data_IF_655261815322
#
_entry.id   IF_655261815322
#
_cell.length_a   1.000
_cell.length_b   1.000
_cell.length_c   1.000
_cell.angle_alpha   90.00
_cell.angle_beta   90.00
_cell.angle_gamma   90.00
#
_symmetry.space_group_name_H-M   'P 1'
#
loop_
_entity.id
_entity.type
_entity.pdbx_description
1 polymer ?
#
# COMPACT_ATOMS: atom_id res chain seq x y z
N UNK A 1 -8.84 -20.61 26.85
CA UNK A 1 -10.43 -19.98 27.13
C UNK A 1 -11.00 -20.90 26.11
N UNK A 2 -12.12 -21.51 26.40
CA UNK A 2 -13.09 -22.57 25.62
C UNK A 2 -13.94 -21.69 24.91
N UNK A 3 -14.11 -22.20 23.51
CA UNK A 3 -15.00 -21.75 22.76
C UNK A 3 -16.26 -21.06 22.80
N UNK A 4 -16.71 -19.96 22.29
CA UNK A 4 -18.22 -19.42 22.57
C UNK A 4 -19.07 -20.59 22.09
N UNK A 5 -18.50 -21.32 20.94
CA UNK A 5 -19.58 -22.30 20.08
C UNK A 5 -19.93 -23.42 21.22
N UNK A 6 -18.99 -24.06 21.62
CA UNK A 6 -18.86 -25.24 22.46
C UNK A 6 -19.81 -24.95 23.67
N UNK A 7 -19.06 -23.80 24.47
CA UNK A 7 -20.42 -23.37 25.34
C UNK A 7 -21.83 -23.62 25.53
N UNK A 8 -21.86 -22.73 24.31
CA UNK A 8 -23.05 -23.23 23.51
C UNK A 8 -24.03 -24.62 23.46
N UNK A 9 -23.28 -25.05 22.85
CA UNK A 9 -23.27 -26.75 22.65
C UNK A 9 -23.31 -27.67 23.94
N UNK A 10 -22.46 -26.95 24.67
CA UNK A 10 -22.12 -27.76 26.01
C UNK A 10 -23.38 -27.51 27.08
N UNK A 11 -24.39 -26.43 27.13
CA UNK A 11 -25.26 -25.78 27.47
C UNK A 11 -26.76 -26.57 27.25
N UNK A 12 -26.89 -26.94 26.09
CA UNK A 12 -28.08 -27.53 25.08
C UNK A 12 -27.76 -29.08 25.33
N UNK A 13 -26.33 -29.86 25.60
CA UNK A 13 -26.32 -31.07 25.76
C UNK A 13 -26.87 -31.26 27.23
N UNK A 14 -26.11 -30.50 27.71
CA UNK A 14 -26.08 -30.90 29.05
C UNK A 14 -27.79 -30.49 30.06
N UNK A 15 -28.36 -29.97 29.23
CA UNK A 15 -29.33 -29.39 29.08
C UNK A 15 -30.43 -30.67 29.34
N UNK A 16 -29.89 -31.43 27.92
CA UNK A 16 -31.02 -32.63 27.82
C UNK A 16 -30.70 -34.27 28.62
N UNK A 17 -28.75 -34.06 29.07
CA UNK A 17 -28.82 -35.37 29.84
C UNK A 17 -29.44 -35.26 31.22
N UNK A 18 -29.70 -33.74 31.81
CA UNK A 18 -30.64 -33.58 33.08
C UNK A 18 -32.07 -34.05 32.91
N UNK A 19 -32.76 -33.77 31.86
CA UNK A 19 -34.01 -33.89 31.62
C UNK A 19 -34.26 -35.61 31.07
N UNK A 20 -32.96 -36.20 30.48
CA UNK A 20 -32.81 -37.76 30.30
C UNK A 20 -32.62 -38.17 31.79
N UNK A 21 -32.53 -37.70 32.61
CA UNK A 21 -32.05 -37.53 34.05
C UNK A 21 -30.14 -38.08 34.19
N UNK A 22 -29.56 -38.75 33.02
CA UNK A 22 -27.99 -39.01 33.15
C UNK A 22 -27.46 -38.53 34.12
N UNK A 23 -28.07 -37.28 33.81
CA UNK A 23 -27.19 -36.14 35.44
C UNK A 23 -27.84 -35.37 36.43
N UNK A 24 -27.37 -35.57 37.57
CA UNK A 24 -28.22 -34.82 38.87
C UNK A 24 -28.33 -33.10 38.82
N UNK A 25 -29.39 -32.65 39.43
CA UNK A 25 -29.36 -31.29 39.06
C UNK A 25 -28.22 -30.28 39.46
N UNK A 26 -27.65 -31.17 40.53
CA UNK A 26 -26.01 -30.29 41.33
C UNK A 26 -25.26 -30.68 40.26
N UNK A 27 -25.19 -31.16 39.80
CA UNK A 27 -23.81 -31.78 38.38
C UNK A 27 -24.18 -30.62 37.50
N UNK A 28 -25.43 -30.10 36.57
CA UNK A 28 -25.69 -29.14 36.25
C UNK A 28 -25.16 -27.99 36.68
N UNK A 29 -26.17 -27.21 37.72
CA UNK A 29 -25.44 -26.79 38.16
C UNK A 29 -24.44 -26.01 38.44
N UNK A 30 -23.22 -27.12 38.51
CA UNK A 30 -21.89 -27.22 38.34
C UNK A 30 -21.08 -26.82 37.38
N UNK A 31 -21.47 -27.20 36.30
CA UNK A 31 -21.41 -27.00 34.77
C UNK A 31 -21.64 -25.82 34.43
N UNK A 32 -23.18 -25.46 35.17
CA UNK A 32 -23.55 -23.93 34.64
C UNK A 32 -22.30 -22.89 35.00
N UNK A 33 -21.61 -23.30 36.82
CA UNK A 33 -20.91 -22.03 36.88
C UNK A 33 -19.93 -21.89 36.36
N UNK A 34 -19.07 -23.06 36.39
CA UNK A 34 -17.53 -23.67 35.43
C UNK A 34 -17.63 -22.92 34.21
N UNK A 35 -18.81 -23.19 33.24
CA UNK A 35 -18.60 -23.16 32.15
C UNK A 35 -19.69 -21.12 31.89
N UNK A 36 -20.16 -20.71 32.77
CA UNK A 36 -20.92 -19.71 33.41
C UNK A 36 -22.08 -19.66 31.87
N UNK A 37 -22.76 -20.70 31.91
CA UNK A 37 -23.91 -20.66 30.71
C UNK A 37 -24.76 -19.66 30.85
N UNK A 38 -24.94 -18.53 32.05
CA UNK A 38 -26.14 -16.92 31.75
C UNK A 38 -25.15 -16.09 31.89
N UNK A 39 -23.74 -16.07 31.13
CA UNK A 39 -23.19 -15.11 30.83
C UNK A 39 -23.15 -15.41 28.84
N UNK A 40 -23.97 -16.53 28.22
CA UNK A 40 -24.20 -16.88 27.54
C UNK A 40 -25.46 -15.70 26.30
N UNK A 41 -26.02 -15.40 27.05
CA UNK A 41 -27.49 -15.17 26.93
C UNK A 41 -27.10 -13.61 26.75
N UNK A 42 -26.32 -13.24 28.22
CA UNK A 42 -25.87 -11.50 27.82
C UNK A 42 -24.94 -11.23 27.13
N UNK A 43 -24.12 -12.10 26.17
CA UNK A 43 -23.56 -11.41 25.00
C UNK A 43 -24.26 -11.35 24.18
N UNK A 44 -25.42 -12.59 23.73
CA UNK A 44 -26.22 -12.07 22.57
C UNK A 44 -26.90 -10.63 22.63
N UNK A 45 -27.39 -10.51 23.74
CA UNK A 45 -28.29 -9.38 23.98
C UNK A 45 -27.45 -8.09 24.24
N UNK A 46 -26.26 -8.04 24.76
CA UNK A 46 -25.75 -7.07 24.59
C UNK A 46 -24.66 -6.77 22.86
N UNK A 47 -25.02 -7.74 22.15
CA UNK A 47 -24.38 -7.52 21.02
C UNK A 47 -25.67 -6.73 20.38
N UNK A 48 -26.99 -7.26 20.27
CA UNK A 48 -28.29 -6.52 19.88
C UNK A 48 -28.14 -5.38 20.42
N UNK A 49 -28.04 -5.16 21.00
CA UNK A 49 -28.00 -3.33 22.12
C UNK A 49 -27.28 -2.82 21.46
N UNK A 50 -26.08 -3.14 21.10
CA UNK A 50 -25.02 -2.39 20.52
C UNK A 50 -25.28 -2.13 19.00
N UNK A 51 -25.71 -3.27 18.43
CA UNK A 51 -26.13 -2.93 17.00
C UNK A 51 -27.03 -2.31 17.52
N UNK A 52 -28.24 -2.15 17.49
CA UNK A 52 -29.37 -1.00 17.93
C UNK A 52 -29.02 0.05 18.41
N UNK A 53 -28.14 0.55 19.43
CA UNK A 53 -26.82 1.55 19.64
C UNK A 53 -26.58 2.38 18.47
N UNK A 54 -26.00 1.60 18.04
CA UNK A 54 -25.12 1.56 16.81
C UNK A 54 -26.06 2.26 15.06
N UNK A 55 -27.13 1.37 14.78
CA UNK A 55 -28.13 2.17 13.76
C UNK A 55 -28.42 3.28 14.38
N UNK A 56 -28.93 3.47 15.54
CA UNK A 56 -29.75 4.39 16.12
C UNK A 56 -28.58 5.68 16.39
N UNK A 57 -27.57 5.58 16.62
CA UNK A 57 -26.52 6.51 16.20
C UNK A 57 -26.30 6.90 14.99
N UNK A 58 -26.33 6.05 14.10
CA UNK A 58 -25.83 6.35 12.69
C UNK A 58 -27.15 7.36 11.89
N UNK A 59 -28.26 6.85 11.86
CA UNK A 59 -29.48 7.35 12.22
C UNK A 59 -29.48 8.65 12.50
N UNK A 60 -29.20 8.84 13.99
CA UNK A 60 -29.26 10.11 14.56
C UNK A 60 -28.19 11.37 13.74
N UNK A 61 -27.01 10.58 13.28
CA UNK A 61 -26.30 11.01 12.79
C UNK A 61 -26.26 11.58 11.18
N UNK A 62 -26.89 11.29 10.88
CA UNK A 62 -27.52 11.26 9.37
C UNK A 62 -28.37 12.31 9.70
N UNK A 63 -29.37 12.44 10.27
CA UNK A 63 -30.66 12.97 10.69
C UNK A 63 -29.77 14.80 11.17
N UNK A 64 -28.73 14.61 11.90
CA UNK A 64 -28.06 15.63 12.36
C UNK A 64 -27.94 16.48 11.06
N UNK A 65 -26.88 15.56 10.36
CA UNK A 65 -26.48 16.19 8.90
C UNK A 65 -27.15 16.33 7.86
N UNK A 66 -28.14 16.14 7.55
CA UNK A 66 -29.25 16.46 6.66
C UNK A 66 -29.71 17.73 6.90
N UNK A 67 -30.13 17.49 8.48
CA UNK A 67 -31.11 19.15 8.84
C UNK A 67 -30.07 20.59 9.03
N UNK A 68 -28.94 19.82 8.98
CA UNK A 68 -27.32 21.29 8.92
C UNK A 68 -27.91 21.45 7.57
N UNK A 69 -27.58 20.79 6.57
CA UNK A 69 -27.57 20.78 5.24
C UNK A 69 -28.86 21.61 4.34
N UNK A 70 -29.89 20.92 4.91
CA UNK A 70 -31.67 21.65 4.59
C UNK A 70 -31.84 23.31 4.84
N UNK A 71 -30.54 23.53 6.31
CA UNK A 71 -30.99 25.12 6.45
C UNK A 71 -30.02 26.19 6.26
N UNK A 72 -28.80 24.94 5.77
CA UNK A 72 -27.21 25.44 5.01
C UNK A 72 -27.66 26.68 4.15
N UNK A 73 -28.59 26.64 3.67
CA UNK A 73 -28.57 28.14 2.79
C UNK A 73 -28.84 29.40 3.30
N UNK A 74 -30.01 29.06 4.05
CA UNK A 74 -30.60 30.22 5.21
C UNK A 74 -29.29 30.77 6.15
N UNK A 75 -28.49 30.18 6.63
CA UNK A 75 -27.39 30.53 7.63
C UNK A 75 -26.66 31.51 7.41
N UNK A 76 -26.18 32.19 7.79
CA UNK A 76 -24.94 33.65 7.36
C UNK A 76 -23.92 32.72 7.43
N UNK A 77 -23.04 33.50 7.12
CA UNK A 77 -21.47 33.47 6.73
C UNK A 77 -20.89 33.29 8.20
N UNK A 78 -20.83 33.89 8.86
CA UNK A 78 -20.51 33.95 10.52
C UNK A 78 -21.39 32.71 11.21
N UNK A 79 -22.66 32.29 11.10
CA UNK A 79 -22.95 31.16 11.83
C UNK A 79 -22.55 29.74 11.74
N UNK A 80 -22.11 29.58 9.72
CA UNK A 80 -21.26 27.91 8.84
C UNK A 80 -20.02 28.12 9.82
N UNK A 81 -19.30 29.24 9.53
CA UNK A 81 -17.83 29.25 9.86
C UNK A 81 -17.91 29.14 11.75
N UNK A 82 -18.42 29.63 12.64
CA UNK A 82 -18.95 29.05 13.66
C UNK A 82 -19.59 28.24 14.22
N UNK A 83 -19.86 27.35 13.41
CA UNK A 83 -20.19 25.83 13.76
C UNK A 83 -19.31 25.17 13.32
N UNK A 84 -18.54 24.84 12.04
CA UNK A 84 -17.70 24.50 11.65
C UNK A 84 -16.44 24.12 12.39
N UNK A 85 -15.99 25.51 12.25
CA UNK A 85 -14.47 25.55 13.75
C UNK A 85 -14.89 25.05 14.92
N UNK A 86 -16.38 25.36 15.74
CA UNK A 86 -16.73 24.77 17.05
C UNK A 86 -16.73 23.36 17.13
N UNK A 87 -17.22 22.10 15.52
CA UNK A 87 -17.08 21.63 15.66
C UNK A 87 -15.59 20.60 15.59
N UNK A 88 -15.18 21.45 14.51
CA UNK A 88 -13.10 20.78 14.50
C UNK A 88 -12.53 20.72 15.50
N UNK A 89 -13.19 22.24 16.26
CA UNK A 89 -12.25 22.53 17.86
C UNK A 89 -12.42 21.48 18.60
N UNK A 90 -13.97 21.19 18.80
CA UNK A 90 -14.26 20.08 19.98
C UNK A 90 -14.07 18.94 19.45
N UNK A 91 -14.16 18.09 18.15
CA UNK A 91 -13.56 16.91 17.78
C UNK A 91 -12.18 16.99 18.36
N UNK A 92 -11.04 17.58 17.54
CA UNK A 92 -10.04 17.37 18.07
C UNK A 92 -9.42 17.72 19.61
N UNK A 93 -10.28 18.73 19.88
CA UNK A 93 -10.08 18.54 21.67
C UNK A 93 -10.48 17.21 22.41
N UNK A 94 -11.46 16.93 22.03
CA UNK A 94 -12.11 15.50 22.68
C UNK A 94 -11.17 14.15 21.84
N UNK A 95 -10.68 14.45 21.00
CA UNK A 95 -10.03 13.43 20.53
C UNK A 95 -8.54 13.22 21.31
N UNK A 96 -8.37 14.37 21.50
CA UNK A 96 -6.91 14.70 22.29
C UNK A 96 -6.82 13.97 23.43
N UNK A 97 -7.98 14.31 24.28
CA UNK A 97 -7.96 13.96 25.54
C UNK A 97 -8.40 12.66 25.92
N UNK A 98 -9.38 12.04 24.77
CA UNK A 98 -9.56 10.43 24.57
C UNK A 98 -8.33 9.77 23.96
N UNK A 99 -7.19 10.22 23.76
CA UNK A 99 -6.87 10.01 22.84
C UNK A 99 -4.87 9.68 23.81
N UNK A 100 -4.68 10.48 25.05
CA UNK A 100 -4.38 10.28 26.21
C UNK A 100 -4.74 9.65 27.09
N UNK A 101 -5.76 8.92 26.97
CA UNK A 101 -6.45 7.82 27.94
C UNK A 101 -5.58 6.76 27.90
N UNK A 102 -5.19 6.03 29.16
CA UNK A 102 -4.53 4.63 29.05
C UNK A 102 -5.65 3.45 28.65
N UNK A 103 -6.70 4.07 28.94
CA UNK A 103 -7.76 2.69 28.57
C UNK A 103 -8.00 2.50 27.12
N UNK A 104 -7.32 1.32 26.42
CA UNK A 104 -7.21 1.48 25.13
C UNK A 104 -7.96 1.23 24.49
N UNK A 105 -9.32 1.04 24.93
CA UNK A 105 -10.81 1.44 24.41
C UNK A 105 -11.24 3.23 24.07
N UNK A 106 -10.51 3.80 25.17
CA UNK A 106 -10.94 5.19 24.84
C UNK A 106 -10.05 5.64 23.82
N UNK A 107 -8.77 5.27 23.80
CA UNK A 107 -7.37 5.99 23.30
C UNK A 107 -8.06 5.53 22.12
N UNK A 108 -8.66 4.63 21.48
CA UNK A 108 -8.75 4.26 19.90
C UNK A 108 -9.58 5.03 19.24
N UNK A 109 -11.04 5.15 19.99
CA UNK A 109 -12.19 6.36 20.26
C UNK A 109 -11.01 7.59 19.86
N UNK A 110 -10.45 7.96 20.72
CA UNK A 110 -9.36 9.57 20.45
C UNK A 110 -9.04 9.31 18.94
N UNK A 111 -8.06 8.01 18.58
CA UNK A 111 -7.38 8.09 17.42
C UNK A 111 -8.47 8.28 16.52
N UNK A 112 -9.60 7.78 16.40
CA UNK A 112 -10.79 8.28 15.54
C UNK A 112 -11.06 9.34 15.14
N UNK A 113 -11.56 9.91 16.83
CA UNK A 113 -11.87 11.79 16.46
C UNK A 113 -10.92 12.00 15.63
N UNK A 114 -9.53 12.41 16.01
CA UNK A 114 -8.38 12.83 15.56
C UNK A 114 -8.12 12.34 14.20
N UNK A 115 -8.30 11.34 13.62
CA UNK A 115 -8.43 11.24 12.14
C UNK A 115 -10.10 11.93 11.43
N UNK A 116 -10.96 12.16 12.41
CA UNK A 116 -12.42 12.99 11.55
C UNK A 116 -12.01 14.27 12.11
N UNK A 117 -10.90 14.88 12.82
CA UNK A 117 -10.62 15.90 13.10
C UNK A 117 -9.50 16.32 11.76
N UNK A 118 -8.96 15.89 11.36
CA UNK A 118 -8.17 15.70 9.83
C UNK A 118 -9.18 16.20 8.53
N UNK A 119 -9.98 15.24 8.78
CA UNK A 119 -11.39 15.35 7.79
C UNK A 119 -11.61 16.51 7.68
N UNK A 120 -12.27 17.30 8.89
CA UNK A 120 -13.01 18.66 9.07
C UNK A 120 -12.00 19.65 8.94
N UNK A 121 -10.89 19.09 8.81
CA UNK A 121 -9.69 20.52 7.90
C UNK A 121 -10.27 20.37 6.45
N UNK A 122 -10.59 19.64 5.98
CA UNK A 122 -10.63 19.85 4.22
C UNK A 122 -12.04 20.44 4.50
N UNK A 123 -13.30 19.70 5.21
CA UNK A 123 -14.25 20.54 5.10
C UNK A 123 -14.42 22.34 5.75
N UNK A 124 -13.55 22.63 6.66
CA UNK A 124 -13.31 24.02 6.31
C UNK A 124 -12.86 24.63 5.45
N UNK A 125 -11.56 24.18 4.64
CA UNK A 125 -11.13 24.76 3.50
C UNK A 125 -11.93 24.79 2.51
N UNK A 126 -12.79 23.47 2.32
CA UNK A 126 -13.73 24.19 1.58
C UNK A 126 -14.75 25.00 1.31
N UNK A 127 -15.38 25.42 2.78
CA UNK A 127 -16.15 26.11 3.19
C UNK A 127 -15.69 27.16 3.01
N UNK A 128 -14.03 27.85 3.09
CA UNK A 128 -13.38 29.11 3.02
C UNK A 128 -13.42 29.30 1.78
N UNK A 129 -12.85 28.43 0.91
CA UNK A 129 -12.81 28.68 -0.56
C UNK A 129 -14.35 29.05 -1.41
N UNK A 130 -15.51 28.38 -0.79
CA UNK A 130 -16.96 28.82 -0.64
C UNK A 130 -16.98 30.03 -0.49
N UNK A 131 -16.92 30.53 0.60
CA UNK A 131 -17.36 31.73 1.43
C UNK A 131 -16.63 33.15 0.64
N UNK A 132 -15.35 32.98 0.43
CA UNK A 132 -14.67 34.11 -0.20
C UNK A 132 -14.62 33.82 -2.08
N UNK A 133 -15.17 33.20 -2.37
CA UNK A 133 -15.24 32.66 -4.06
C UNK A 133 -13.98 32.62 -4.80
N UNK A 134 -13.27 31.80 -3.79
CA UNK A 134 -11.70 31.50 -4.38
C UNK A 134 -11.74 30.67 -5.45
N UNK A 135 -11.19 31.04 -6.83
CA UNK A 135 -10.68 30.38 -8.07
C UNK A 135 -9.32 29.51 -7.79
N UNK A 136 -9.44 28.45 -7.03
CA UNK A 136 -8.18 27.84 -6.87
C UNK A 136 -8.62 26.20 -7.52
N UNK A 137 -8.11 25.55 -7.96
CA UNK A 137 -7.99 24.21 -8.33
C UNK A 137 -8.53 23.21 -7.22
N UNK A 138 -9.08 22.50 -7.35
CA UNK A 138 -9.30 20.90 -6.32
C UNK A 138 -7.67 20.30 -5.83
N UNK A 139 -7.10 20.56 -6.68
CA UNK A 139 -6.09 19.68 -6.41
C UNK A 139 -4.83 20.36 -5.38
N UNK A 140 -5.05 21.91 -5.52
CA UNK A 140 -4.03 22.91 -4.19
C UNK A 140 -4.79 22.76 -3.31
N UNK A 141 -6.35 22.55 -3.21
CA UNK A 141 -7.25 21.95 -1.82
C UNK A 141 -6.87 20.65 -1.32
N UNK A 142 -6.23 19.88 -2.18
CA UNK A 142 -5.97 18.45 -1.43
C UNK A 142 -4.54 18.63 -1.56
N UNK A 143 -3.84 19.07 -1.40
CA UNK A 143 -2.31 19.29 -1.26
C UNK A 143 -2.13 20.17 0.51
N UNK A 144 -2.61 21.55 0.47
CA UNK A 144 -2.93 22.27 1.79
C UNK A 144 -3.19 21.29 2.44
N UNK A 145 -4.83 20.47 2.12
CA UNK A 145 -5.47 19.51 3.61
C UNK A 145 -4.28 18.81 3.26
N UNK A 146 -3.58 17.61 2.92
CA UNK A 146 -2.69 16.89 2.83
C UNK A 146 -1.71 17.18 3.98
N UNK A 147 -1.05 18.32 3.47
CA UNK A 147 -0.27 19.48 4.43
C UNK A 147 -0.31 19.37 5.59
N UNK A 148 -1.60 20.10 6.06
CA UNK A 148 -2.09 20.32 7.21
C UNK A 148 -2.12 19.41 7.64
N UNK A 149 -3.02 18.03 7.24
CA UNK A 149 -2.85 16.89 8.26
C UNK A 149 -1.56 16.21 8.55
N UNK A 150 -0.77 16.23 7.49
CA UNK A 150 0.92 15.99 7.98
C UNK A 150 1.30 16.76 8.74
N UNK A 151 1.05 18.10 9.50
CA UNK A 151 1.78 18.70 10.44
C UNK A 151 0.98 18.04 11.79
N UNK A 152 -0.19 18.06 11.98
CA UNK A 152 -0.93 16.90 13.02
C UNK A 152 -0.52 15.18 13.12
N UNK A 153 -0.39 15.12 11.74
CA UNK A 153 0.54 13.61 12.14
C UNK A 153 1.58 13.65 12.94
N UNK A 154 3.03 14.77 12.38
CA UNK A 154 3.76 15.19 13.45
C UNK A 154 3.56 14.93 14.57
N UNK A 155 2.66 16.37 14.86
CA UNK A 155 2.50 16.84 16.04
C UNK A 155 2.00 15.52 17.31
N UNK A 156 1.36 14.40 16.95
CA UNK A 156 0.67 13.54 17.46
C UNK A 156 1.29 12.22 16.97
N UNK A 157 2.17 12.01 16.29
CA UNK A 157 2.74 10.46 16.06
C UNK A 157 1.95 9.40 15.58
N UNK A 158 0.90 10.08 15.13
CA UNK A 158 -0.43 9.02 14.80
C UNK A 158 -0.27 8.83 13.06
N UNK A 159 -0.06 7.19 12.97
CA UNK A 159 0.61 6.89 11.63
C UNK A 159 -0.75 6.87 11.01
N UNK A 160 -2.30 6.63 10.98
CA UNK A 160 -3.26 6.81 10.60
C UNK A 160 -3.55 8.46 9.46
N UNK A 161 -2.99 9.73 10.45
CA UNK A 161 -2.96 10.55 10.15
C UNK A 161 -1.81 10.64 8.91
N UNK A 162 -1.09 10.30 9.16
CA UNK A 162 0.36 9.93 8.06
C UNK A 162 -0.17 9.65 6.54
N UNK A 163 -0.95 8.97 7.46
CA UNK A 163 -1.54 7.86 5.85
C UNK A 163 -2.71 8.49 5.33
N UNK A 164 -3.36 8.83 5.85
CA UNK A 164 -4.43 10.23 5.46
C UNK A 164 -3.73 11.44 4.73
N UNK A 165 -2.52 12.10 5.16
CA UNK A 165 -2.28 13.21 4.63
C UNK A 165 -0.66 12.41 3.22
N UNK A 166 -0.81 11.54 3.08
CA UNK A 166 -0.16 10.79 1.71
C UNK A 166 -1.69 10.41 1.07
N UNK A 167 -2.15 10.20 1.62
CA UNK A 167 -3.88 10.15 0.35
C UNK A 167 -4.03 11.51 -0.22
N UNK A 168 -4.26 12.36 0.90
CA UNK A 168 -4.59 13.39 0.17
C UNK A 168 -3.41 14.40 -1.13
N UNK A 169 -2.42 14.32 0.08
CA UNK A 169 -1.24 14.72 -1.28
C UNK A 169 -0.96 14.36 -2.27
N UNK A 170 -1.38 12.68 -2.59
CA UNK A 170 -1.15 11.92 -3.68
C UNK A 170 -2.43 12.20 -4.64
N UNK A 171 -3.98 12.69 -4.06
CA UNK A 171 -4.85 13.28 -4.73
C UNK A 171 -4.58 14.69 -5.89
N UNK A 172 -3.62 15.50 -4.50
CA UNK A 172 -3.26 17.07 -5.18
C UNK A 172 -2.18 17.16 -5.81
N UNK A 173 -0.99 15.80 -5.62
CA UNK A 173 -0.35 15.76 -7.02
C UNK A 173 -0.83 15.44 -8.07
N UNK A 174 -2.24 15.18 -8.89
CA UNK A 174 -2.31 14.12 -9.49
C UNK A 174 -3.02 15.11 -11.40
N UNK A 175 -3.13 16.83 -10.67
CA UNK A 175 -3.30 17.59 -11.53
C UNK A 175 -3.10 18.98 -11.10
N UNK A 176 -2.26 20.12 -11.81
CA UNK A 176 -1.28 21.29 -12.54
C UNK A 176 -0.19 21.44 -12.33
N UNK A 177 0.13 21.62 -13.15
CA UNK A 177 1.04 22.58 -14.01
C UNK A 177 1.02 23.78 -13.84
N UNK A 178 1.18 24.57 -12.98
CA UNK A 178 0.67 26.03 -12.45
C UNK A 178 1.41 27.12 -13.61
N UNK A 179 0.28 28.26 -13.94
CA UNK A 179 0.28 29.17 -15.01
C UNK A 179 1.41 29.73 -14.85
N UNK A 180 2.30 29.99 -13.46
CA UNK A 180 3.53 30.66 -13.52
C UNK A 180 4.94 29.81 -13.13
N UNK A 181 5.75 29.26 -14.17
CA UNK A 181 6.78 28.62 -13.58
C UNK A 181 7.17 28.44 -12.89
N UNK A 182 7.94 30.12 -12.21
CA UNK A 182 8.95 30.66 -11.24
C UNK A 182 8.10 30.56 -9.97
N UNK A 183 6.85 30.67 -9.82
CA UNK A 183 6.67 30.95 -8.13
C UNK A 183 6.40 29.37 -7.31
N UNK A 184 7.19 29.55 -6.08
CA UNK A 184 7.89 28.65 -5.19
C UNK A 184 6.86 27.82 -5.01
N UNK A 185 5.55 27.92 -5.10
CA UNK A 185 4.75 26.85 -5.54
C UNK A 185 4.55 25.72 -6.78
N UNK A 186 5.00 26.26 -7.93
CA UNK A 186 5.06 25.17 -9.04
C UNK A 186 6.47 24.31 -8.54
N UNK A 187 7.98 25.04 -7.97
CA UNK A 187 8.70 24.27 -7.47
C UNK A 187 8.53 23.51 -7.02
N UNK A 188 7.71 23.17 -5.75
CA UNK A 188 7.08 22.33 -4.85
C UNK A 188 6.92 21.40 -5.28
N UNK A 189 5.73 21.53 -6.15
CA UNK A 189 5.44 20.70 -7.06
C UNK A 189 6.00 19.81 -8.00
N UNK A 190 6.80 20.34 -8.99
CA UNK A 190 7.76 20.11 -9.73
C UNK A 190 8.87 19.28 -9.21
N UNK A 191 9.10 19.19 -7.68
CA UNK A 191 10.41 18.63 -6.80
C UNK A 191 9.97 17.68 -6.08
N UNK A 192 8.03 17.46 -6.51
CA UNK A 192 7.56 16.62 -5.19
C UNK A 192 7.67 15.39 -5.00
N UNK A 193 8.37 14.61 -6.03
CA UNK A 193 9.07 13.40 -5.39
C UNK A 193 10.10 14.14 -4.71
N UNK A 194 11.27 14.09 -4.66
CA UNK A 194 12.11 14.21 -3.94
C UNK A 194 12.09 14.63 -2.05
N UNK A 195 10.92 16.16 -2.22
CA UNK A 195 9.97 16.50 -0.99
C UNK A 195 9.51 15.28 -0.50
N UNK A 196 8.38 14.51 -0.94
CA UNK A 196 7.78 13.40 -0.42
C UNK A 196 8.48 12.67 0.32
N UNK A 197 9.87 12.32 0.11
CA UNK A 197 10.96 11.67 1.16
C UNK A 197 11.09 12.41 2.12
N UNK A 198 11.56 13.73 1.78
CA UNK A 198 12.09 14.54 2.93
C UNK A 198 10.84 14.61 4.09
N UNK A 199 9.33 14.59 3.63
CA UNK A 199 8.09 14.86 4.29
C UNK A 199 7.98 13.80 4.99
N UNK A 200 7.78 12.55 4.56
CA UNK A 200 7.17 11.27 4.82
C UNK A 200 8.15 10.17 5.64
N UNK A 201 9.27 10.21 4.81
CA UNK A 201 10.25 9.30 5.59
C UNK A 201 10.71 9.57 6.95
N UNK A 202 10.90 11.09 7.27
CA UNK A 202 11.01 10.96 8.79
C UNK A 202 9.66 10.55 9.48
N UNK A 203 8.79 10.70 9.56
CA UNK A 203 7.37 10.92 10.11
C UNK A 203 7.30 9.52 10.33
N UNK A 204 7.87 8.15 9.14
CA UNK A 204 7.65 6.97 9.27
C UNK A 204 8.99 6.46 11.00
N UNK A 205 9.88 6.47 10.73
CA UNK A 205 10.45 6.31 11.91
C UNK A 205 10.18 7.29 12.80
N UNK A 206 9.82 7.99 12.78
CA UNK A 206 9.43 9.19 13.91
C UNK A 206 8.01 8.30 14.99
N UNK A 207 6.91 7.66 13.84
CA UNK A 207 6.14 6.91 14.61
C UNK A 207 6.81 5.47 14.57
N UNK A 208 7.73 4.89 14.34
CA UNK A 208 8.18 3.65 14.55
C UNK A 208 7.62 2.51 14.08
N UNK A 209 6.78 2.79 12.86
CA UNK A 209 5.95 1.89 12.08
C UNK A 209 6.43 1.12 10.55
N UNK A 210 6.53 0.14 10.76
CA UNK A 210 7.10 -0.91 9.71
C UNK A 210 6.02 -0.47 8.44
N UNK A 211 4.74 -0.43 8.93
CA UNK A 211 3.73 -0.18 7.99
C UNK A 211 3.88 1.45 7.64
N UNK A 212 3.58 2.30 7.92
CA UNK A 212 4.23 3.64 7.43
C UNK A 212 5.15 3.71 6.79
N UNK A 213 6.39 2.92 7.18
CA UNK A 213 7.59 3.15 6.31
C UNK A 213 7.26 2.32 4.99
N UNK A 214 6.75 1.43 4.85
CA UNK A 214 6.15 0.68 3.72
C UNK A 214 5.60 1.38 2.53
N UNK A 215 4.35 1.96 2.72
CA UNK A 215 3.42 3.02 2.76
C UNK A 215 4.13 4.24 2.08
N UNK A 216 4.92 4.79 2.99
CA UNK A 216 5.98 5.83 2.33
C UNK A 216 6.67 5.24 1.02
N UNK A 217 7.72 4.04 1.22
CA UNK A 217 8.45 4.14 0.36
C UNK A 217 7.50 3.32 -1.42
N UNK A 218 6.06 3.15 -1.23
CA UNK A 218 5.51 2.55 -2.09
C UNK A 218 4.86 4.16 -2.71
N UNK A 219 4.62 4.97 -1.72
CA UNK A 219 3.86 6.16 -2.32
C UNK A 219 5.14 7.42 -3.13
N UNK A 220 6.34 7.35 -2.71
CA UNK A 220 7.31 7.92 -3.32
C UNK A 220 7.74 7.07 -4.49
N UNK A 221 7.70 5.81 -4.83
CA UNK A 221 7.73 4.97 -5.47
C UNK A 221 7.08 5.91 -7.06
N UNK A 222 5.53 5.34 -6.78
CA UNK A 222 4.11 5.71 -7.58
C UNK A 222 4.39 7.33 -7.58
N UNK A 223 5.13 7.99 -6.90
CA UNK A 223 5.15 9.62 -7.31
C UNK A 223 5.84 10.10 -8.31
N UNK A 224 7.17 9.16 -7.70
CA UNK A 224 8.43 9.31 -9.16
C UNK A 224 7.74 8.83 -10.44
N UNK A 225 7.34 8.03 -10.00
CA UNK A 225 6.24 7.13 -11.63
C UNK A 225 5.66 8.15 -12.41
N UNK A 226 4.85 8.32 -11.61
CA UNK A 226 3.78 9.49 -12.41
C UNK A 226 4.58 10.30 -13.30
N UNK A 227 5.58 11.31 -12.51
CA UNK A 227 6.18 12.40 -13.07
C UNK A 227 7.11 11.80 -14.20
N UNK A 228 7.67 10.50 -14.12
CA UNK A 228 8.50 10.17 -15.41
C UNK A 228 7.44 9.72 -16.14
N UNK A 229 6.06 9.43 -16.34
CA UNK A 229 5.45 9.25 -17.23
C UNK A 229 4.62 10.84 -17.81
N UNK A 230 4.19 11.66 -17.10
CA UNK A 230 4.28 12.76 -17.23
C UNK A 230 5.30 13.74 -17.94
N UNK A 231 6.47 13.32 -17.90
CA UNK A 231 7.35 13.81 -19.06
C UNK A 231 8.22 13.25 -19.82
N UNK A 232 7.30 11.74 -20.04
CA UNK A 232 7.39 11.08 -21.36
C UNK A 232 6.40 11.53 -22.49
N UNK A 233 5.38 11.66 -21.96
CA UNK A 233 3.92 12.91 -22.28
C UNK A 233 4.01 14.08 -22.48
N UNK A 234 4.83 14.42 -21.85
CA UNK A 234 5.30 15.65 -22.66
C UNK A 234 5.55 16.06 -23.38
N UNK A 235 6.71 14.98 -23.93
CA UNK A 235 8.20 14.99 -24.66
C UNK A 235 7.39 15.28 -26.08
N UNK A 236 8.34 16.49 -26.61
CA UNK A 236 7.59 16.59 -28.07
C UNK A 236 8.31 16.01 -28.95
N UNK A 237 7.89 15.81 -30.25
CA UNK A 237 8.75 15.23 -31.28
C UNK A 237 10.18 15.32 -31.41
N UNK A 238 10.78 16.54 -31.17
CA UNK A 238 12.42 16.82 -31.53
C UNK A 238 12.74 16.29 -29.95
N UNK A 239 12.10 15.91 -28.88
CA UNK A 239 12.93 15.06 -27.52
C UNK A 239 12.49 13.86 -27.39
N UNK A 240 12.12 12.86 -28.60
CA UNK A 240 11.18 12.21 -28.24
C UNK A 240 12.95 10.87 -28.34
N UNK A 241 14.01 11.68 -28.47
CA UNK A 241 15.27 11.12 -28.30
C UNK A 241 15.66 10.75 -26.70
N UNK A 242 14.73 11.04 -25.80
CA UNK A 242 15.05 11.15 -24.49
C UNK A 242 14.11 10.61 -23.95
N UNK A 243 12.85 9.74 -24.68
CA UNK A 243 12.12 8.86 -24.03
C UNK A 243 12.57 7.37 -23.58
N UNK A 244 13.36 6.88 -24.33
CA UNK A 244 14.02 5.46 -24.17
C UNK A 244 14.56 5.26 -22.80
N UNK A 245 15.41 6.22 -22.12
CA UNK A 245 16.42 6.56 -20.59
C UNK A 245 15.40 6.61 -20.02
N UNK A 246 13.97 7.73 -19.94
CA UNK A 246 12.75 7.80 -19.35
C UNK A 246 12.45 7.01 -19.12
N UNK A 247 11.97 5.96 -20.11
CA UNK A 247 11.22 4.17 -19.42
C UNK A 247 11.89 3.33 -19.16
N UNK A 248 13.20 3.59 -19.38
CA UNK A 248 14.04 2.48 -18.61
C UNK A 248 14.72 3.00 -17.06
N UNK A 249 14.08 4.54 -16.67
CA UNK A 249 13.96 5.17 -15.74
C UNK A 249 12.85 4.32 -14.65
N UNK A 250 11.67 4.58 -15.80
CA UNK A 250 10.34 4.30 -14.85
C UNK A 250 10.76 2.71 -14.58
N UNK A 251 11.27 2.35 -15.02
CA UNK A 251 11.37 0.41 -15.38
C UNK A 251 12.26 0.00 -13.79
N UNK A 252 13.42 0.45 -14.59
CA UNK A 252 14.76 -0.28 -13.51
C UNK A 252 15.31 0.91 -12.32
N UNK A 253 15.06 2.38 -12.65
CA UNK A 253 15.36 2.89 -11.29
C UNK A 253 15.10 3.30 -10.34
N UNK A 254 13.72 3.08 -10.07
CA UNK A 254 12.47 2.46 -8.73
C UNK A 254 13.10 1.44 -8.18
N UNK A 255 12.89 0.10 -8.60
CA UNK A 255 13.46 -1.49 -8.05
C UNK A 255 15.00 -1.15 -7.68
N UNK A 256 15.58 -0.44 -8.65
CA UNK A 256 17.67 -0.09 -7.82
C UNK A 256 17.48 0.52 -6.55
N UNK A 257 16.80 1.40 -6.68
CA UNK A 257 16.47 2.25 -5.59
C UNK A 257 16.42 1.31 -4.32
N UNK A 258 15.02 0.91 -4.36
CA UNK A 258 14.35 -0.08 -3.35
C UNK A 258 14.91 -1.46 -2.51
N UNK A 259 16.10 -2.15 -3.88
CA UNK A 259 16.98 -3.06 -3.57
C UNK A 259 18.07 -2.40 -2.85
N UNK A 260 18.54 -1.63 -2.98
CA UNK A 260 19.88 -0.94 -2.24
C UNK A 260 19.87 -0.18 -1.05
N UNK A 261 18.33 -0.04 -0.55
CA UNK A 261 17.92 0.98 0.26
C UNK A 261 17.97 -0.12 1.57
N UNK A 262 18.71 -0.11 2.08
CA UNK A 262 18.95 -0.97 3.49
C UNK A 262 18.70 -0.40 4.90
N UNK A 263 17.26 -0.48 5.57
CA UNK A 263 16.59 -0.26 6.44
C UNK A 263 17.84 -0.82 7.79
N UNK A 264 17.91 -0.09 8.92
CA UNK A 264 18.37 -0.68 10.30
C UNK A 264 17.17 -1.50 11.01
N UNK A 265 15.62 -0.97 10.82
CA UNK A 265 14.71 -1.48 11.45
C UNK A 265 14.18 -2.23 10.51
N UNK A 266 14.07 -2.36 9.36
CA UNK A 266 13.36 -3.20 8.81
C UNK A 266 14.02 -3.70 7.02
N UNK A 267 14.90 -4.71 7.94
CA UNK A 267 16.14 -4.74 6.44
C UNK A 267 15.78 -5.26 4.75
N UNK A 268 14.35 -6.06 5.00
CA UNK A 268 13.73 -6.62 4.10
C UNK A 268 12.68 -5.88 3.42
N UNK A 269 11.95 -4.73 3.92
CA UNK A 269 10.92 -3.96 3.95
C UNK A 269 11.68 -3.59 2.08
N UNK A 270 12.01 -2.57 1.91
CA UNK A 270 12.46 -2.27 0.79
C UNK A 270 12.54 -3.29 -0.35
N UNK A 271 13.47 -4.45 -0.10
CA UNK A 271 14.17 -5.30 -1.01
C UNK A 271 12.77 -6.11 -1.54
N UNK A 272 12.26 -6.18 -0.53
CA UNK A 272 10.97 -6.79 -0.95
C UNK A 272 9.72 -6.21 -1.83
N UNK A 273 9.71 -5.03 -1.52
CA UNK A 273 8.97 -3.76 -2.32
C UNK A 273 9.98 -3.86 -3.96
N UNK A 274 10.95 -3.96 -4.22
CA UNK A 274 12.00 -4.31 -5.01
C UNK A 274 11.25 -5.37 -6.34
N UNK A 275 11.58 -6.69 -5.21
CA UNK A 275 10.88 -7.61 -6.28
C UNK A 275 9.67 -7.71 -6.30
N UNK A 276 8.72 -7.16 -5.94
CA UNK A 276 7.47 -7.14 -6.21
C UNK A 276 7.36 -5.99 -7.12
N UNK A 277 7.96 -4.35 -7.31
CA UNK A 277 7.78 -4.00 -8.40
C UNK A 277 8.31 -4.22 -9.48
N UNK A 278 9.31 -4.83 -9.86
CA UNK A 278 9.90 -5.65 -10.78
C UNK A 278 9.11 -6.71 -11.19
N UNK A 279 8.08 -7.58 -10.48
CA UNK A 279 7.22 -8.49 -10.93
C UNK A 279 6.05 -8.05 -11.55
N UNK A 280 5.52 -6.47 -10.67
CA UNK A 280 4.55 -5.80 -11.68
C UNK A 280 4.44 -5.54 -12.97
N UNK A 281 5.80 -4.71 -12.83
CA UNK A 281 6.17 -4.40 -14.54
C UNK A 281 6.28 -5.15 -15.42
N UNK A 282 7.05 -6.45 -15.18
CA UNK A 282 7.24 -7.65 -16.14
C UNK A 282 6.07 -8.24 -16.54
N UNK A 283 5.05 -8.25 -15.68
CA UNK A 283 3.66 -8.61 -16.03
C UNK A 283 3.14 -7.59 -17.10
N UNK A 284 3.35 -5.91 -16.85
CA UNK A 284 2.59 -4.99 -17.72
C UNK A 284 3.15 -5.53 -19.05
N UNK A 285 5.08 -5.53 -18.95
CA UNK A 285 5.10 -5.75 -20.25
C UNK A 285 5.29 -7.33 -20.69
N UNK A 286 5.03 -7.94 -20.15
CA UNK A 286 4.51 -9.20 -21.00
C UNK A 286 3.65 -9.43 -22.08
N UNK A 287 2.80 -8.36 -21.67
CA UNK A 287 1.92 -8.12 -23.17
C UNK A 287 2.22 -7.58 -24.62
N UNK A 288 2.09 -8.48 -25.72
CA UNK A 288 2.98 -7.78 -26.78
C UNK A 288 2.23 -6.12 -27.09
N UNK A 289 1.28 -5.61 -27.10
CA UNK A 289 1.06 -4.38 -27.37
C UNK A 289 1.79 -3.02 -26.74
N UNK A 290 2.49 -3.63 -25.57
CA UNK A 290 3.77 -2.48 -25.27
C UNK A 290 5.40 -2.83 -26.25
N UNK A 291 4.97 -3.78 -26.72
CA UNK A 291 6.22 -3.65 -28.10
C UNK A 291 6.10 -3.95 -29.68
N UNK A 292 4.67 -3.32 -29.88
CA UNK A 292 3.97 -3.19 -30.85
C UNK A 292 4.66 -1.99 -32.37
N UNK A 293 4.79 -0.70 -31.02
CA UNK A 293 4.75 0.61 -31.71
C UNK A 293 6.34 0.92 -31.15
N UNK A 294 7.55 1.44 -31.89
CA UNK A 294 8.70 1.76 -31.17
C UNK A 294 8.47 3.07 -31.82
N UNK A 295 8.61 3.99 -30.62
CA UNK A 295 8.95 5.42 -30.91
C UNK A 295 9.59 5.69 -31.88
N UNK A 296 9.31 6.40 -33.06
CA UNK A 296 10.14 7.05 -33.55
C UNK A 296 11.54 8.65 -33.44
N UNK A 297 12.68 8.09 -33.08
CA UNK A 297 13.48 9.04 -32.45
C UNK A 297 13.92 10.24 -33.35
N UNK A 298 13.11 11.70 -32.75
CA UNK A 298 13.50 12.88 -32.97
C UNK A 298 14.84 13.23 -32.49
N UNK A 299 15.31 14.22 -33.83
CA UNK A 299 16.80 14.65 -33.75
C UNK A 299 16.57 15.77 -33.26
N UNK A 300 17.28 15.93 -31.70
CA UNK A 300 17.48 17.56 -30.97
C UNK A 300 16.79 18.16 -30.76
N UNK A 301 16.69 18.76 -29.45
CA UNK A 301 15.53 19.60 -28.73
C UNK A 301 15.78 19.23 -26.95
N UNK A 302 15.69 20.52 -26.51
CA UNK A 302 15.58 19.93 -24.37
C UNK A 302 14.64 21.52 -24.21
N UNK A 303 13.17 21.32 -24.55
CA UNK A 303 12.12 21.91 -23.34
C UNK A 303 12.32 22.20 -22.05
N UNK A 304 12.27 23.34 -21.68
CA UNK A 304 12.04 24.04 -20.05
C UNK A 304 11.38 23.13 -19.46
N UNK A 305 10.11 22.27 -19.94
CA UNK A 305 8.98 22.02 -19.35
C UNK A 305 10.21 19.65 -19.16
N UNK A 306 10.82 19.49 -19.50
CA UNK A 306 11.48 18.27 -19.35
C UNK A 306 12.48 18.65 -18.53
N UNK A 307 13.10 19.96 -17.81
CA UNK A 307 14.18 20.19 -16.96
C UNK A 307 13.96 19.62 -15.20
N UNK A 308 12.72 20.43 -14.93
CA UNK A 308 12.38 19.46 -13.50
C UNK A 308 12.58 18.06 -13.61
N UNK A 309 11.67 17.20 -14.56
CA UNK A 309 11.37 15.60 -14.04
C UNK A 309 12.75 15.08 -14.66
N UNK A 310 13.87 15.31 -15.63
CA UNK A 310 15.48 15.06 -15.40
C UNK A 310 16.21 15.28 -14.11
N UNK A 311 15.60 16.35 -13.68
CA UNK A 311 16.06 16.57 -12.00
C UNK A 311 15.84 15.71 -11.31
N UNK A 312 14.79 15.72 -11.02
CA UNK A 312 14.15 14.51 -10.34
C UNK A 312 14.68 13.15 -10.75
N UNK A 313 14.94 12.97 -11.70
CA UNK A 313 15.59 11.46 -12.64
C UNK A 313 17.22 11.53 -11.79
N UNK A 314 17.72 12.96 -12.29
CA UNK A 314 19.46 12.84 -11.95
C UNK A 314 19.65 12.28 -10.38
N UNK A 315 18.54 13.62 -9.46
CA UNK A 315 18.78 13.51 -8.22
C UNK A 315 18.52 11.54 -7.37
N UNK A 316 17.37 11.19 -8.28
CA UNK A 316 17.25 9.66 -7.76
C UNK A 316 18.50 9.24 -8.28
N UNK A 317 18.34 8.98 -9.57
CA UNK A 317 19.87 7.85 -10.46
C UNK A 317 20.97 8.23 -9.08
N UNK A 318 21.60 9.88 -8.46
CA UNK A 318 22.90 10.10 -8.26
C UNK A 318 22.42 8.93 -6.56
N UNK A 319 21.21 9.15 -6.06
CA UNK A 319 21.20 8.10 -4.62
C UNK A 319 20.90 7.00 -4.92
N UNK A 320 20.42 6.45 -5.62
CA UNK A 320 21.16 4.67 -6.75
C UNK A 320 22.43 4.71 -6.31
N UNK A 321 23.47 5.46 -7.03
CA UNK A 321 24.63 5.06 -7.05
C UNK A 321 25.25 4.88 -6.03
N UNK A 322 25.36 6.28 -4.94
CA UNK A 322 25.59 5.88 -3.57
C UNK A 322 24.98 4.98 -2.98
N UNK A 323 23.33 4.58 -3.14
CA UNK A 323 23.44 2.90 -1.96
C UNK A 323 23.81 2.07 -3.08
N UNK A 324 23.88 1.77 -3.96
CA UNK A 324 24.69 0.98 -4.20
C UNK A 324 25.90 0.53 -4.21
N UNK A 325 26.57 2.03 -4.06
CA UNK A 325 28.10 2.49 -3.42
C UNK A 325 28.35 0.94 -2.17
N UNK A 326 27.42 2.19 -1.54
CA UNK A 326 27.69 1.56 0.03
C UNK A 326 26.76 0.14 -0.08
N UNK A 327 26.23 0.03 -0.25
CA UNK A 327 25.48 -1.79 -0.63
C UNK A 327 27.07 -2.42 -0.77
N UNK A 328 27.74 -2.42 -1.39
CA UNK A 328 29.51 -3.11 -1.57
C UNK A 328 30.38 -2.87 -0.80
N UNK A 329 30.07 -2.58 0.46
CA UNK A 329 31.24 -2.32 1.54
C UNK A 329 30.76 -3.06 2.67
N UNK A 330 30.53 -4.33 2.71
CA UNK A 330 29.74 -5.11 3.85
C UNK A 330 31.13 -5.85 4.07
N UNK A 331 31.50 -5.24 5.41
CA UNK A 331 32.61 -5.52 6.30
C UNK A 331 34.06 -5.18 5.99
N UNK A 332 33.97 -3.72 5.71
CA UNK A 332 35.15 -2.94 6.10
C UNK A 332 36.51 -3.19 5.18
N UNK A 333 36.62 -3.86 3.96
CA UNK A 333 37.93 -3.84 3.54
C UNK A 333 38.16 -3.61 1.73
N UNK A 334 37.25 -4.29 1.04
CA UNK A 334 37.21 -4.43 -0.30
C UNK A 334 35.74 -4.57 -0.66
N UNK A 335 35.55 -3.32 -1.73
CA UNK A 335 34.11 -3.57 -2.47
C UNK A 335 33.54 -4.73 -3.19
N UNK A 336 32.30 -5.52 -2.70
CA UNK A 336 31.88 -6.49 -3.17
C UNK A 336 30.65 -6.73 -2.91
N UNK A 337 29.96 -6.65 -4.25
CA UNK A 337 28.23 -7.03 -4.00
C UNK A 337 27.76 -8.60 -4.06
N UNK A 338 27.30 -8.59 -2.93
CA UNK A 338 26.59 -10.19 -3.01
C UNK A 338 25.75 -10.58 -4.03
N UNK A 339 25.95 -11.89 -4.37
CA UNK A 339 25.49 -12.43 -5.67
C UNK A 339 24.23 -12.62 -6.01
N UNK A 340 23.53 -12.17 -4.96
CA UNK A 340 21.93 -12.50 -5.17
C UNK A 340 21.48 -10.91 -5.76
N UNK A 341 22.39 -9.51 -4.88
CA UNK A 341 22.07 -8.14 -5.59
C UNK A 341 23.20 -8.27 -6.56
N UNK A 342 24.16 -8.83 -7.26
CA UNK A 342 25.01 -8.62 -8.87
C UNK A 342 23.81 -9.54 -9.31
N UNK A 343 22.90 -10.42 -9.04
CA UNK A 343 21.98 -11.55 -10.02
C UNK A 343 20.88 -10.14 -10.52
N UNK A 344 20.27 -9.59 -9.63
CA UNK A 344 19.24 -8.62 -9.25
C UNK A 344 19.68 -7.47 -10.19
N UNK A 345 20.31 -6.94 -10.21
CA UNK A 345 21.37 -5.78 -11.17
C UNK A 345 21.62 -6.00 -12.54
N UNK A 346 22.09 -7.46 -12.54
CA UNK A 346 21.87 -8.19 -14.00
C UNK A 346 20.58 -7.90 -14.60
N UNK A 347 19.58 -8.76 -14.06
CA UNK A 347 17.97 -8.99 -13.78
C UNK A 347 18.05 -7.87 -14.75
N UNK A 348 17.79 -5.99 -13.76
CA UNK A 348 17.21 -4.97 -14.49
C UNK A 348 18.01 -4.51 -15.48
N UNK A 349 19.64 -4.73 -15.74
CA UNK A 349 20.18 -4.43 -16.64
C UNK A 349 19.70 -4.71 -18.47
N UNK A 350 18.67 -5.92 -18.05
CA UNK A 350 18.36 -7.02 -19.38
C UNK A 350 17.21 -6.55 -19.27
N UNK A 351 16.55 -6.09 -18.60
CA UNK A 351 15.30 -5.46 -18.77
C UNK A 351 15.12 -4.03 -19.27
N UNK A 352 16.53 -3.14 -19.21
CA UNK A 352 16.46 -1.61 -19.62
C UNK A 352 16.99 -2.16 -20.89
N UNK A 353 18.01 -3.00 -20.66
CA UNK A 353 18.52 -3.37 -22.58
C UNK A 353 17.24 -3.64 -23.51
N UNK A 354 16.34 -3.98 -23.19
CA UNK A 354 15.36 -4.79 -23.65
C UNK A 354 14.38 -3.55 -23.97
N UNK A 355 14.31 -2.43 -22.98
CA UNK A 355 13.71 -1.68 -23.25
C UNK A 355 14.26 -0.57 -24.65
N UNK A 356 15.39 -0.30 -24.39
CA UNK A 356 16.75 0.13 -25.06
C UNK A 356 16.76 -0.33 -26.80
N UNK A 357 16.59 -1.55 -26.86
CA UNK A 357 16.73 -2.58 -27.91
C UNK A 357 15.65 -2.01 -29.08
N UNK A 358 14.24 -2.33 -27.95
CA UNK A 358 13.07 -1.89 -28.62
C UNK A 358 12.87 -0.30 -29.54
N UNK A 359 13.40 0.30 -28.51
CA UNK A 359 13.45 1.41 -29.26
C UNK A 359 14.18 2.13 -30.01
N UNK A 360 15.34 1.52 -30.11
CA UNK A 360 16.75 1.88 -31.14
C UNK A 360 16.46 0.92 -32.61
N UNK A 361 15.93 0.26 -32.46
CA UNK A 361 16.16 -1.61 -33.29
C UNK A 361 14.73 -1.91 -33.62
N UNK A 362 13.83 -1.21 -33.28
CA UNK A 362 12.28 -1.47 -33.76
C UNK A 362 11.53 -2.43 -33.22
N UNK A 363 10.53 -2.67 -33.35
CA UNK A 363 9.34 -3.58 -32.73
C UNK A 363 9.57 -4.78 -32.00
N UNK A 364 9.74 -5.29 -30.62
CA UNK A 364 10.03 -6.52 -30.72
C UNK A 364 8.74 -7.32 -29.69
N UNK A 365 7.71 -7.63 -30.88
CA UNK A 365 6.62 -8.28 -30.56
C UNK A 365 6.57 -9.53 -30.33
N UNK A 366 7.57 -10.15 -30.35
CA UNK A 366 7.93 -11.56 -29.61
C UNK A 366 8.57 -11.40 -28.87
N UNK A 367 9.78 -10.87 -28.93
CA UNK A 367 10.71 -11.43 -28.29
C UNK A 367 11.12 -10.69 -26.54
N UNK A 368 9.90 -9.26 -26.61
CA UNK A 368 9.80 -8.56 -25.80
C UNK A 368 8.80 -9.32 -24.31
N UNK A 369 7.76 -9.82 -24.95
CA UNK A 369 6.70 -10.67 -24.22
C UNK A 369 7.70 -12.23 -23.77
N UNK A 370 8.22 -12.18 -24.72
CA UNK A 370 8.90 -13.96 -23.94
C UNK A 370 10.00 -13.30 -23.24
N UNK A 371 10.77 -12.46 -23.16
CA UNK A 371 12.05 -12.50 -21.96
C UNK A 371 11.11 -11.76 -21.36
N UNK A 372 10.17 -10.70 -21.17
CA UNK A 372 9.04 -10.66 -19.82
C UNK A 372 8.59 -11.75 -18.91
N UNK A 373 8.09 -12.94 -19.44
CA UNK A 373 7.62 -13.97 -18.85
C UNK A 373 8.95 -15.11 -18.66
N UNK A 374 9.77 -14.90 -19.16
CA UNK A 374 11.19 -15.68 -18.80
C UNK A 374 11.52 -15.36 -17.10
N UNK A 375 11.87 -13.61 -17.04
CA UNK A 375 11.94 -13.13 -15.75
C UNK A 375 10.98 -13.80 -14.63
N UNK A 376 9.83 -13.35 -15.15
CA UNK A 376 8.54 -13.72 -14.06
C UNK A 376 8.42 -15.25 -13.61
N UNK A 377 8.96 -15.95 -14.40
CA UNK A 377 9.32 -17.48 -13.91
C UNK A 377 10.53 -17.51 -13.20
N UNK A 378 11.57 -16.99 -13.47
CA UNK A 378 13.01 -16.74 -12.36
C UNK A 378 12.31 -16.38 -11.27
N UNK A 379 12.06 -15.01 -11.36
CA UNK A 379 11.18 -14.54 -10.02
C UNK A 379 10.53 -15.37 -9.44
N UNK A 380 9.15 -16.22 -9.94
CA UNK A 380 8.63 -16.99 -8.92
C UNK A 380 9.42 -18.23 -8.68
N UNK A 381 10.38 -18.69 -9.21
CA UNK A 381 10.84 -19.56 -8.82
C UNK A 381 12.03 -19.32 -7.55
N UNK A 382 12.61 -18.34 -7.48
CA UNK A 382 12.84 -17.62 -6.51
C UNK A 382 12.26 -17.63 -5.35
N UNK A 383 11.65 -16.57 -5.33
CA UNK A 383 10.31 -16.37 -4.44
C UNK A 383 9.54 -17.73 -4.11
N UNK A 384 9.64 -18.97 -4.33
CA UNK A 384 9.39 -20.33 -3.70
C UNK A 384 10.10 -20.74 -3.12
N UNK A 385 11.21 -21.00 -4.23
CA UNK A 385 12.70 -21.25 -3.32
C UNK A 385 12.87 -20.64 -2.06
N UNK A 386 13.00 -19.54 -1.73
CA UNK A 386 13.58 -18.84 -0.58
C UNK A 386 12.10 -19.13 0.13
N UNK A 387 11.18 -19.15 -0.32
CA UNK A 387 9.75 -19.15 0.94
C UNK A 387 9.62 -20.90 1.64
N UNK A 388 10.25 -21.88 0.32
CA UNK A 388 10.50 -22.91 1.06
C UNK A 388 11.49 -22.89 1.75
N UNK A 389 12.87 -22.63 2.08
CA UNK A 389 13.88 -22.31 2.63
C UNK A 389 13.73 -21.76 4.11
N UNK A 390 12.62 -20.55 4.02
CA UNK A 390 12.74 -19.84 5.15
C UNK A 390 11.37 -20.07 6.05
N UNK A 391 10.09 -21.69 5.52
CA UNK A 391 9.17 -21.77 5.82
C UNK A 391 8.18 -20.35 5.76
N UNK A 392 8.20 -19.17 4.89
CA UNK A 392 7.36 -17.97 4.37
C UNK A 392 6.43 -18.04 3.87
N UNK A 393 5.04 -17.91 4.35
CA UNK A 393 3.80 -18.35 3.00
C UNK A 393 3.88 -17.37 2.26
N UNK A 394 4.05 -16.11 3.08
CA UNK A 394 4.20 -14.30 2.09
C UNK A 394 4.91 -15.02 0.34
N UNK A 395 6.01 -15.35 0.62
CA UNK A 395 6.83 -15.18 -0.60
C UNK A 395 6.57 -16.86 -1.69
N UNK A 396 5.76 -17.73 -0.77
CA UNK A 396 5.24 -18.96 -1.71
C UNK A 396 4.27 -18.42 -2.22
N UNK A 397 3.41 -17.95 -1.72
CA UNK A 397 2.02 -17.12 -2.12
C UNK A 397 2.38 -16.37 -3.56
N UNK A 398 2.96 -15.66 -2.93
CA UNK A 398 3.47 -14.58 -4.35
C UNK A 398 4.71 -15.20 -5.95
N UNK A 399 5.02 -15.80 -5.89
CA UNK A 399 5.19 -17.08 -6.32
C UNK A 399 4.28 -17.68 -7.21
N UNK A 400 3.58 -18.39 -6.75
CA UNK A 400 2.48 -19.10 -7.44
C UNK A 400 1.52 -18.20 -7.85
N UNK A 401 1.24 -16.87 -7.05
CA UNK A 401 0.77 -15.81 -8.14
C UNK A 401 0.91 -15.60 -9.42
N UNK A 402 2.47 -15.04 -9.83
CA UNK A 402 3.35 -14.76 -10.61
C UNK A 402 3.00 -15.76 -11.29
N UNK A 403 2.68 -17.33 -11.28
CA UNK A 403 2.34 -18.26 -12.40
C UNK A 403 1.50 -18.01 -12.99
N UNK A 404 0.62 -18.44 -11.94
CA UNK A 404 -0.95 -17.89 -12.42
C UNK A 404 -1.01 -16.81 -13.22
N UNK A 405 -0.32 -15.56 -13.19
CA UNK A 405 -0.69 -14.51 -13.87
C UNK A 405 -0.29 -14.37 -15.55
N UNK A 406 0.84 -14.95 -15.28
CA UNK A 406 1.82 -15.10 -16.49
C UNK A 406 0.42 -16.41 -17.29
N UNK A 407 -0.05 -17.28 -16.88
CA UNK A 407 -1.21 -18.47 -17.68
C UNK A 407 -2.32 -17.35 -17.72
N UNK A 408 -2.97 -16.74 -16.96
CA UNK A 408 -3.64 -15.72 -17.25
C UNK A 408 -3.66 -14.85 -18.15
N UNK A 409 -2.22 -13.79 -18.28
CA UNK A 409 -1.92 -13.13 -19.20
C UNK A 409 -2.27 -13.58 -20.82
N UNK A 410 -1.56 -14.82 -20.92
CA UNK A 410 -1.87 -15.35 -22.01
C UNK A 410 -3.34 -15.70 -22.77
N UNK A 411 -3.72 -16.00 -21.44
CA UNK A 411 -5.50 -16.75 -22.15
C UNK A 411 -6.48 -15.30 -22.37
N UNK A 412 -5.72 -13.56 -21.72
CA UNK A 412 -6.76 -12.97 -21.72
C UNK A 412 -6.20 -12.32 -23.55
N UNK A 413 -4.75 -12.25 -23.68
CA UNK A 413 -3.90 -11.93 -24.65
C UNK A 413 -4.32 -12.03 -26.15
N UNK A 414 -4.78 -13.53 -26.01
CA UNK A 414 -4.95 -14.32 -27.89
C UNK A 414 -6.51 -15.00 -27.59
N UNK A 415 -7.15 -14.67 -28.34
CA UNK A 415 -8.34 -15.14 -28.70
C UNK A 415 -8.48 -16.71 -28.75
N UNK A 416 -9.02 -17.17 -27.31
CA UNK A 416 -8.65 -18.50 -27.32
C UNK A 416 -10.38 -19.20 -27.23
N UNK A 417 -10.68 -19.86 -27.31
CA UNK A 417 -12.01 -20.91 -27.30
C UNK A 417 -12.49 -20.60 -26.06
N UNK A 418 -13.67 -20.43 -25.60
CA UNK A 418 -14.49 -20.30 -23.95
C UNK A 418 -14.44 -21.69 -23.41
N UNK A 419 -14.12 -22.83 -24.14
CA UNK A 419 -13.70 -23.96 -23.75
C UNK A 419 -12.42 -24.15 -23.16
N UNK A 420 -11.26 -24.21 -24.02
CA UNK A 420 -10.05 -23.96 -23.81
C UNK A 420 -9.49 -22.96 -22.21
N UNK A 421 -10.31 -21.65 -22.30
CA UNK A 421 -10.06 -21.05 -21.41
C UNK A 421 -10.75 -21.14 -19.99
N UNK A 422 -12.00 -22.29 -19.88
CA UNK A 422 -12.41 -22.65 -18.66
C UNK A 422 -11.33 -24.05 -18.63
N UNK A 423 -10.86 -25.32 -19.35
CA UNK A 423 -10.08 -26.25 -19.25
C UNK A 423 -8.67 -25.73 -18.83
N UNK A 424 -8.09 -24.31 -18.76
CA UNK A 424 -6.85 -23.67 -18.59
C UNK A 424 -7.33 -23.35 -16.70
N UNK A 425 -8.04 -22.68 -16.64
CA UNK A 425 -8.92 -22.21 -15.03
C UNK A 425 -9.18 -23.60 -14.54
N UNK A 426 -9.41 -24.30 -15.00
CA UNK A 426 -9.46 -25.57 -13.68
C UNK A 426 -8.53 -26.28 -13.48
N UNK A 427 -7.62 -26.26 -14.69
CA UNK A 427 -6.72 -27.01 -14.11
C UNK A 427 -5.28 -26.17 -13.55
N UNK A 428 -5.63 -24.86 -13.22
CA UNK A 428 -4.74 -23.38 -12.96
C UNK A 428 -5.55 -23.84 -11.12
N UNK A 429 -6.38 -23.74 -11.18
CA UNK A 429 -7.11 -23.93 -9.90
C UNK A 429 -6.93 -25.02 -8.85
N UNK A 430 -6.86 -26.32 -9.62
CA UNK A 430 -6.26 -27.53 -9.02
C UNK A 430 -4.86 -27.56 -8.69
N UNK A 431 -3.99 -27.06 -9.58
CA UNK A 431 -2.62 -27.03 -8.94
C UNK A 431 -2.36 -25.86 -8.20
N UNK A 432 -3.31 -24.99 -7.96
CA UNK A 432 -2.94 -23.92 -6.84
C UNK A 432 -3.88 -24.42 -5.83
N UNK A 433 -4.47 -25.42 -5.46
CA UNK A 433 -5.27 -26.07 -4.08
C UNK A 433 -4.07 -27.12 -3.89
N UNK A 434 -3.32 -28.01 -4.93
CA UNK A 434 -2.37 -29.34 -4.42
C UNK A 434 -1.36 -28.31 -4.13
N UNK A 435 -0.28 -27.48 -4.59
CA UNK A 435 0.58 -26.78 -4.31
C UNK A 435 0.50 -26.19 -2.84
N UNK A 436 -0.35 -25.18 -2.90
CA UNK A 436 -1.00 -24.90 -1.29
C UNK A 436 -1.18 -25.83 0.47
N UNK A 437 -1.85 -27.03 -0.53
CA UNK A 437 -2.19 -28.46 0.58
C UNK A 437 -0.54 -29.21 0.99
N UNK A 438 -0.01 -28.64 0.00
CA UNK A 438 1.69 -29.59 -0.29
C UNK A 438 2.01 -28.60 1.01
N UNK A 439 2.62 -27.36 0.72
CA UNK A 439 3.55 -26.70 1.11
C UNK A 439 2.80 -26.37 2.61
N UNK A 440 2.04 -26.33 3.03
CA UNK A 440 1.22 -26.45 4.20
C UNK A 440 2.07 -27.57 5.04
N UNK A 441 1.43 -28.84 4.61
CA UNK A 441 1.93 -29.95 4.91
C UNK A 441 3.48 -29.76 5.35
N UNK A 442 4.86 -29.51 4.40
CA UNK A 442 5.61 -29.40 4.08
C UNK A 442 5.95 -28.19 5.53
N UNK A 443 5.45 -27.15 5.56
CA UNK A 443 5.81 -26.05 6.58
C UNK A 443 5.33 -26.58 8.08
N UNK A 444 4.13 -27.06 8.08
CA UNK A 444 4.00 -28.43 9.29
C UNK A 444 5.08 -28.95 9.97
N UNK A 445 5.52 -29.45 8.85
CA UNK A 445 7.35 -30.36 9.17
C UNK A 445 8.24 -29.60 9.54
N UNK A 446 8.30 -28.62 9.22
CA UNK A 446 9.73 -28.08 9.64
C UNK A 446 9.42 -27.08 10.83
N UNK A 447 8.17 -27.05 11.38
CA UNK A 447 7.99 -26.77 12.93
C UNK A 447 8.55 -27.41 14.06
N UNK A 448 8.77 -28.85 13.80
CA UNK A 448 8.66 -29.62 14.72
C UNK A 448 10.00 -29.98 15.37
N UNK A 449 10.71 -30.08 14.02
CA UNK A 449 12.24 -30.04 14.29
C UNK A 449 13.22 -29.11 15.42
N UNK A 450 12.61 -27.40 15.08
CA UNK A 450 12.76 -26.26 15.30
C UNK A 450 13.05 -25.89 16.81
N UNK A 451 12.10 -26.54 16.97
CA UNK A 451 11.74 -27.07 18.50
C UNK A 451 12.76 -27.76 19.60
N UNK A 452 13.33 -29.10 18.50
CA UNK A 452 14.50 -29.75 19.01
C UNK A 452 15.54 -29.62 18.71
N UNK A 453 15.81 -28.31 17.85
CA UNK A 453 17.44 -27.90 17.47
C UNK A 453 17.91 -26.28 17.97
N UNK A 454 16.79 -25.65 18.74
CA UNK A 454 17.30 -24.40 19.52
C UNK A 454 17.41 -23.50 19.05
N UNK A 455 17.07 -23.56 17.65
CA UNK A 455 17.22 -22.30 16.49
C UNK A 455 16.10 -21.25 16.10
N UNK A 456 15.33 -21.24 16.76
CA UNK A 456 13.98 -20.17 17.08
C UNK A 456 14.44 -19.79 18.16
N UNK A 457 14.80 -18.55 18.01
CA UNK A 457 13.74 -17.12 19.18
C UNK A 457 12.47 -16.50 18.74
N UNK A 458 11.74 -17.48 19.80
CA UNK A 458 10.21 -16.79 19.10
C UNK A 458 10.04 -15.03 19.07
N UNK A 459 9.35 -15.04 17.88
CA UNK A 459 8.96 -13.40 18.00
C UNK A 459 8.29 -12.83 18.92
N UNK A 460 9.09 -11.36 19.76
CA UNK A 460 7.67 -10.58 20.27
C UNK A 460 7.61 -9.61 19.40
#
# INVERSE_FOLDING_TARGET
>A
MVSEKFRHQLRQEAANWRDEALISPEVFSQLSDRYQFDQLDRSARNRFVMILLGLGAILLGLAAITFVAANWQAWSRLARVVLMMSLFIGVNSGGFFLWRNTQRGWSRLGQALLLLGGLLIGANLALFSQMFHQTGSIHELYLIWGLAVLAMAYSLRLTSLGVLSMLLTMQGDFVVLPSDPQSLWTLFLQYFPLVSILLFLPLAYWCKSRWLAGLTLVFVSIILQLHLVRALEAASWDEMWIAPYLMVAATCLIPLLLWAYRDRHWPHLAPNLAVFYVSLWSTIFAFHYWWQDSPTIGTAGLSRELIPPLINFGCFSLLTVVLWWRLGFIQGSIWRLELISTTFALLLLSLGGLVLWHSWSGPLIVFGPLWCNVVLILLAIACIREALGKGQRLGFWWGILLLVEQILSRMLEYDTGLLAKALVLFLCGIGVIVAGLWFERYVRRLEPTAIASGQIKPAA
#
